data_IF_296473633089
#
_entry.id   IF_296473633089
#
_cell.length_a   1.000
_cell.length_b   1.000
_cell.length_c   1.000
_cell.angle_alpha   90.00
_cell.angle_beta   90.00
_cell.angle_gamma   90.00
#
_symmetry.space_group_name_H-M   'P 1'
#
loop_
_entity.id
_entity.type
_entity.pdbx_description
1 polymer ?
#
# COMPACT_ATOMS: atom_id res chain seq x y z
N UNK A 1 -12.75 -13.08 22.50
CA UNK A 1 -13.83 -13.30 21.50
C UNK A 1 -13.54 -13.54 20.29
N UNK A 2 -12.99 -12.48 19.58
CA UNK A 2 -12.49 -12.30 18.45
C UNK A 2 -11.22 -13.14 18.10
N UNK A 3 -10.34 -12.83 18.81
CA UNK A 3 -8.95 -13.30 19.16
C UNK A 3 -8.74 -14.51 19.83
N UNK A 4 -9.58 -15.72 20.54
CA UNK A 4 -9.40 -16.93 20.63
C UNK A 4 -9.70 -17.77 19.50
N UNK A 5 -10.55 -17.37 18.50
CA UNK A 5 -10.51 -18.49 17.18
C UNK A 5 -9.70 -18.52 16.09
N UNK A 6 -9.17 -17.38 16.23
CA UNK A 6 -7.60 -16.92 15.30
C UNK A 6 -6.77 -17.76 16.13
N UNK A 7 -6.05 -17.55 17.51
CA UNK A 7 -5.47 -18.61 17.74
C UNK A 7 -5.60 -20.00 18.11
N UNK A 8 -7.08 -20.72 17.91
CA UNK A 8 -7.34 -21.66 18.00
C UNK A 8 -7.13 -22.27 16.50
N UNK A 9 -6.87 -21.81 15.51
CA UNK A 9 -6.56 -22.19 14.47
C UNK A 9 -5.24 -22.03 14.28
N UNK A 10 -4.53 -21.38 14.68
CA UNK A 10 -2.92 -21.46 14.90
C UNK A 10 -2.79 -22.54 15.52
N UNK A 11 -3.06 -23.11 16.81
CA UNK A 11 -2.87 -24.38 17.34
C UNK A 11 -3.11 -25.15 16.86
N UNK A 12 -4.45 -25.36 16.01
CA UNK A 12 -4.21 -26.29 14.77
C UNK A 12 -3.48 -26.73 13.40
N UNK A 13 -2.12 -26.05 13.64
CA UNK A 13 -0.98 -26.20 12.28
C UNK A 13 -1.72 -25.20 11.41
N UNK A 14 -2.56 -24.57 11.25
CA UNK A 14 -3.08 -23.61 10.52
C UNK A 14 -2.55 -22.97 9.87
N UNK A 15 -2.49 -21.96 8.81
CA UNK A 15 -1.73 -21.07 8.42
C UNK A 15 -2.70 -19.82 8.10
N UNK A 16 -2.13 -19.26 9.14
CA UNK A 16 -3.43 -17.77 8.43
C UNK A 16 -2.98 -16.58 7.63
N UNK A 17 -4.32 -16.42 7.03
CA UNK A 17 -3.40 -15.03 6.24
C UNK A 17 -4.30 -13.86 6.53
N UNK A 18 -4.38 -12.84 6.60
CA UNK A 18 -5.23 -11.54 6.68
C UNK A 18 -5.39 -11.11 5.40
N UNK A 19 -6.28 -10.71 4.90
CA UNK A 19 -6.88 -9.75 3.74
C UNK A 19 -7.76 -8.72 3.97
N UNK A 20 -7.46 -7.60 3.42
CA UNK A 20 -7.93 -6.12 3.68
C UNK A 20 -7.52 -5.56 2.15
N UNK A 21 -8.98 -4.60 2.07
CA UNK A 21 -9.29 -3.94 0.51
C UNK A 21 -8.32 -2.28 0.90
N UNK A 22 -8.38 -2.33 2.21
CA UNK A 22 -7.60 -0.89 2.71
C UNK A 22 -6.29 -0.84 2.63
N UNK A 23 -6.07 0.45 1.84
CA UNK A 23 -5.02 0.63 1.18
C UNK A 23 -4.08 2.17 1.85
N UNK A 24 -4.73 2.25 2.90
CA UNK A 24 -4.70 3.44 3.74
C UNK A 24 -3.09 3.14 4.44
N UNK A 25 -3.11 1.51 4.52
CA UNK A 25 -1.96 0.81 6.07
C UNK A 25 -1.29 -0.13 4.76
N UNK A 26 0.16 -0.33 5.57
CA UNK A 26 0.97 -0.86 5.08
C UNK A 26 1.03 -2.28 5.97
N UNK A 27 1.70 -3.50 5.35
CA UNK A 27 1.60 -4.78 6.32
C UNK A 27 2.43 -4.11 7.08
N UNK A 28 3.60 -3.49 7.59
CA UNK A 28 3.74 -2.77 8.43
C UNK A 28 3.15 -2.31 9.65
N UNK A 29 2.54 -1.32 8.99
CA UNK A 29 1.40 -0.69 10.01
C UNK A 29 0.26 -1.37 10.46
N UNK A 30 0.12 -2.51 9.96
CA UNK A 30 -1.04 -3.87 10.02
C UNK A 30 -0.31 -4.61 11.17
N UNK A 31 0.95 -5.24 11.24
CA UNK A 31 1.39 -5.75 11.96
C UNK A 31 1.58 -5.15 13.36
N UNK A 32 1.81 -3.72 13.45
CA UNK A 32 1.78 -2.97 14.74
C UNK A 32 0.89 -2.92 15.07
N UNK A 33 -0.58 -3.03 14.32
CA UNK A 33 -1.79 -2.85 15.25
C UNK A 33 -2.37 -4.13 15.25
N UNK A 34 -2.20 -5.22 14.82
CA UNK A 34 -2.40 -6.73 15.20
C UNK A 34 -1.49 -6.96 16.57
N UNK A 35 -0.22 -6.30 16.45
CA UNK A 35 0.38 -6.25 17.85
C UNK A 35 -0.09 -5.85 19.06
N UNK A 36 -0.97 -4.66 19.07
CA UNK A 36 -1.27 -3.88 19.92
C UNK A 36 -2.75 -4.47 20.24
N UNK A 37 -3.06 -5.49 19.23
CA UNK A 37 -4.50 -6.38 19.94
C UNK A 37 -4.34 -7.42 20.40
N UNK A 38 -2.24 -7.84 20.82
CA UNK A 38 -2.42 -8.94 21.15
C UNK A 38 -2.63 -10.53 20.30
N UNK A 39 -2.57 -10.16 19.11
CA UNK A 39 -2.55 -11.01 18.14
C UNK A 39 -1.32 -10.82 17.60
N UNK A 40 -0.50 -11.95 17.47
CA UNK A 40 0.82 -12.35 16.80
C UNK A 40 0.33 -12.69 15.62
N UNK A 41 1.78 -11.84 14.36
CA UNK A 41 1.29 -11.77 12.83
C UNK A 41 2.69 -11.49 12.52
N UNK A 42 2.80 -11.56 11.11
CA UNK A 42 4.11 -11.40 10.81
C UNK A 42 3.51 -10.85 9.74
N UNK A 43 4.26 -10.31 8.85
CA UNK A 43 4.07 -9.10 7.61
C UNK A 43 3.83 -10.14 6.43
N UNK A 44 4.35 -11.45 6.40
CA UNK A 44 4.08 -12.23 5.24
C UNK A 44 2.67 -12.86 5.39
N UNK A 45 1.99 -12.78 6.56
CA UNK A 45 0.33 -13.11 6.71
C UNK A 45 -0.77 -12.04 6.41
N UNK A 46 0.06 -10.94 5.95
CA UNK A 46 -1.14 -9.71 5.55
C UNK A 46 -1.13 -9.47 4.09
N UNK A 47 -2.23 -9.45 3.63
CA UNK A 47 -2.54 -9.05 2.38
C UNK A 47 -3.47 -7.88 2.16
N UNK A 48 -2.99 -6.75 2.04
CA UNK A 48 -3.73 -5.51 2.41
C UNK A 48 -3.56 -5.16 0.27
N UNK A 49 -4.21 -3.94 -0.08
CA UNK A 49 -4.49 -3.54 -1.62
C UNK A 49 -3.34 -2.80 -1.71
N UNK A 50 -2.85 -1.78 -0.68
CA UNK A 50 -1.54 -1.30 -0.45
C UNK A 50 -0.53 -2.21 -1.38
N UNK A 51 -0.36 -3.60 -0.63
CA UNK A 51 0.86 -4.41 -0.77
C UNK A 51 0.60 -4.97 -2.11
N UNK A 52 -0.64 -5.59 -2.58
CA UNK A 52 -0.82 -6.04 -4.07
C UNK A 52 -0.78 -5.28 -4.83
N UNK A 53 -0.93 -3.31 -4.84
CA UNK A 53 -0.37 -2.94 -5.94
C UNK A 53 1.12 -2.64 -5.90
N UNK A 54 1.83 -2.50 -4.87
CA UNK A 54 3.23 -3.17 -5.02
C UNK A 54 3.53 -3.97 -5.75
N UNK A 55 3.14 -5.00 -5.32
CA UNK A 55 3.69 -6.51 -6.07
C UNK A 55 3.49 -6.71 -7.39
N UNK A 56 1.88 -5.86 -7.72
CA UNK A 56 1.27 -6.44 -9.35
C UNK A 56 2.63 -5.32 -10.05
N UNK A 57 2.89 -4.44 -9.32
CA UNK A 57 4.63 -3.76 -10.65
C UNK A 57 5.65 -4.58 -10.34
N UNK A 58 5.68 -5.15 -9.14
CA UNK A 58 7.00 -6.02 -9.04
C UNK A 58 6.79 -7.48 -9.93
N UNK A 59 5.69 -8.18 -10.13
CA UNK A 59 5.46 -9.15 -11.00
C UNK A 59 5.10 -9.12 -12.60
N UNK A 60 4.72 -7.42 -12.82
CA UNK A 60 4.91 -7.19 -14.13
C UNK A 60 6.07 -6.60 -14.31
N UNK A 61 7.41 -6.81 -13.80
CA UNK A 61 8.33 -6.12 -14.56
C UNK A 61 8.55 -4.67 -14.55
N UNK A 62 8.06 -3.82 -13.67
CA UNK A 62 7.81 -2.78 -14.07
C UNK A 62 9.46 -2.03 -13.36
N UNK A 63 9.88 -1.05 -14.70
CA UNK A 63 11.07 -0.43 -14.30
C UNK A 63 11.15 0.02 -12.85
N UNK A 64 12.63 0.06 -12.68
CA UNK A 64 13.10 0.88 -11.18
C UNK A 64 13.63 2.38 -11.17
N UNK A 65 13.90 2.60 -12.75
CA UNK A 65 14.13 3.58 -13.55
C UNK A 65 12.75 5.00 -13.44
N UNK A 66 11.29 4.19 -12.99
CA UNK A 66 10.34 5.29 -13.55
C UNK A 66 9.98 5.16 -11.88
N UNK A 67 9.53 6.21 -11.48
CA UNK A 67 8.89 6.92 -10.88
C UNK A 67 7.22 6.28 -10.78
N UNK A 68 6.78 6.31 -9.55
CA UNK A 68 5.26 6.03 -9.36
C UNK A 68 4.73 6.84 -8.61
N UNK A 69 3.63 7.54 -9.27
CA UNK A 69 3.04 8.54 -8.45
C UNK A 69 1.73 7.54 -8.07
N UNK A 70 1.07 8.36 -6.37
CA UNK A 70 0.29 7.76 -5.35
C UNK A 70 -0.87 8.89 -5.49
N UNK A 71 -1.98 8.26 -6.05
CA UNK A 71 -3.24 9.63 -5.57
C UNK A 71 -3.86 8.47 -4.12
N UNK A 72 -3.81 8.88 -2.85
CA UNK A 72 -3.83 7.71 -1.96
C UNK A 72 -3.02 8.29 -0.48
N UNK A 73 -2.92 7.48 0.52
CA UNK A 73 -2.32 7.16 1.43
C UNK A 73 -1.42 6.69 1.60
N UNK A 74 -0.49 6.97 2.74
CA UNK A 74 0.83 6.64 3.42
C UNK A 74 1.13 5.14 3.13
N UNK A 75 0.36 4.18 3.01
CA UNK A 75 0.68 3.00 3.14
C UNK A 75 0.70 2.40 2.05
N UNK A 76 0.38 2.48 0.74
CA UNK A 76 0.83 2.34 -0.66
C UNK A 76 2.14 3.20 -0.72
N UNK A 77 2.53 4.48 -0.37
CA UNK A 77 4.15 4.59 -0.58
C UNK A 77 5.11 3.70 0.12
N UNK A 78 4.76 3.18 1.75
CA UNK A 78 5.65 2.12 2.24
C UNK A 78 5.94 1.15 1.76
N UNK A 79 4.58 0.35 1.16
CA UNK A 79 5.02 -1.31 0.44
C UNK A 79 5.32 -0.89 -0.97
N UNK A 80 5.66 0.26 -1.67
CA UNK A 80 6.20 0.99 -3.09
C UNK A 80 7.47 0.61 -2.44
N UNK A 81 7.92 1.30 -1.65
CA UNK A 81 9.09 1.36 -1.06
C UNK A 81 9.82 0.21 -0.77
N UNK A 82 9.16 -0.81 -0.29
CA UNK A 82 9.34 -2.15 0.62
C UNK A 82 9.99 -2.66 -0.86
N UNK A 83 8.81 -2.25 -2.18
CA UNK A 83 9.10 -3.43 -3.19
C UNK A 83 10.61 -3.03 -4.07
N UNK A 84 10.64 -1.67 -3.61
CA UNK A 84 12.09 -0.60 -4.08
C UNK A 84 12.06 0.31 -5.52
N UNK A 85 10.46 0.59 -5.49
CA UNK A 85 10.07 1.83 -6.23
C UNK A 85 10.59 2.96 -5.77
N UNK A 86 10.85 4.02 -6.20
CA UNK A 86 10.41 5.57 -6.05
C UNK A 86 9.31 5.60 -6.59
N UNK A 87 8.30 6.47 -5.21
CA UNK A 87 7.08 6.63 -5.00
C UNK A 87 7.20 8.43 -4.93
N UNK A 88 6.11 8.92 -5.33
CA UNK A 88 5.74 10.75 -4.89
C UNK A 88 4.47 10.49 -4.91
N UNK A 89 3.75 11.67 -4.44
CA UNK A 89 2.46 12.10 -4.02
C UNK A 89 2.26 11.71 -2.97
N UNK A 90 0.84 11.08 -3.10
CA UNK A 90 0.36 10.65 -1.99
C UNK A 90 -0.13 11.74 -0.57
N UNK A 91 0.12 11.69 0.72
CA UNK A 91 -0.62 12.27 1.45
C UNK A 91 0.36 14.36 1.53
N UNK A 92 1.32 14.13 0.71
CA UNK A 92 2.09 15.09 0.32
C UNK A 92 1.06 16.47 -0.24
N UNK A 93 0.64 15.52 -1.44
CA UNK A 93 0.00 15.92 -2.66
C UNK A 93 -1.38 16.35 -2.20
N UNK A 94 -2.23 15.85 -1.29
CA UNK A 94 -3.52 15.77 -0.65
C UNK A 94 -4.24 17.17 -0.75
N UNK A 95 -3.17 18.54 0.29
CA UNK A 95 -4.11 19.41 -0.41
C UNK A 95 -3.68 20.09 -1.46
N UNK A 96 -2.74 19.59 -2.53
CA UNK A 96 -2.78 20.79 -3.55
C UNK A 96 -4.16 20.91 -4.64
N UNK A 97 -4.47 22.06 -4.72
CA UNK A 97 -5.39 22.62 -5.44
C UNK A 97 -5.28 22.80 -7.14
N UNK A 98 -5.99 22.47 -7.85
CA UNK A 98 -5.31 22.64 -9.30
C UNK A 98 -6.52 23.85 -9.81
N UNK A 99 -5.81 24.77 -10.48
CA UNK A 99 -6.82 25.66 -10.99
C UNK A 99 -6.87 25.27 -12.29
N UNK A 100 -7.68 24.37 -12.79
CA UNK A 100 -8.07 24.33 -14.29
C UNK A 100 -8.27 25.74 -15.09
N UNK A 101 -7.38 25.77 -16.01
CA UNK A 101 -7.65 26.95 -16.91
C UNK A 101 -7.71 26.27 -18.52
N UNK A 102 -8.46 26.70 -19.06
CA UNK A 102 -9.32 26.08 -20.35
C UNK A 102 -8.52 25.43 -21.29
N UNK A 103 -7.07 25.94 -21.29
CA UNK A 103 -5.94 25.38 -22.06
C UNK A 103 -5.05 26.08 -21.58
N UNK A 104 -4.30 24.43 -20.82
CA UNK A 104 -3.17 23.95 -20.48
C UNK A 104 -2.97 22.94 -20.84
N UNK A 105 -1.79 22.55 -21.81
CA UNK A 105 -0.87 21.51 -21.65
C UNK A 105 0.08 21.18 -19.89
N UNK A 106 -0.31 20.25 -19.71
CA UNK A 106 -0.28 19.56 -18.33
C UNK A 106 1.20 19.67 -18.48
N UNK A 107 2.23 20.02 -18.00
CA UNK A 107 3.81 19.53 -17.65
C UNK A 107 3.19 18.83 -17.04
N UNK A 108 3.91 17.35 -16.89
CA UNK A 108 4.12 16.69 -15.89
C UNK A 108 5.45 15.93 -15.81
N UNK A 109 5.70 15.24 -14.85
CA UNK A 109 7.17 14.65 -14.20
C UNK A 109 7.46 13.68 -15.71
N UNK A 110 8.16 13.46 -16.64
CA UNK A 110 8.55 12.73 -17.95
C UNK A 110 9.21 11.40 -17.00
N UNK A 111 9.93 11.06 -15.67
CA UNK A 111 10.18 9.85 -14.88
C UNK A 111 9.57 9.58 -14.64
N UNK A 112 8.21 9.78 -14.36
CA UNK A 112 6.85 9.12 -13.79
C UNK A 112 6.36 8.01 -14.42
N UNK A 113 6.10 6.34 -14.11
CA UNK A 113 5.91 5.72 -15.46
C UNK A 113 4.27 5.26 -15.13
N UNK A 114 4.15 5.09 -13.34
CA UNK A 114 2.80 4.55 -13.53
C UNK A 114 2.50 5.31 -12.77
N UNK A 115 0.77 5.27 -12.19
CA UNK A 115 -0.51 5.93 -11.46
C UNK A 115 -1.07 4.83 -10.60
N UNK A 116 -1.11 5.07 -9.24
CA UNK A 116 -1.75 4.33 -8.31
C UNK A 116 -2.97 5.05 -7.88
N UNK A 117 -3.94 4.68 -7.82
CA UNK A 117 -4.73 5.43 -6.98
C UNK A 117 -5.44 4.22 -5.85
N UNK A 118 -5.15 5.09 -4.76
CA UNK A 118 -6.49 4.49 -3.63
C UNK A 118 -7.05 5.38 -3.41
N UNK A 119 -9.18 4.96 -2.90
CA UNK A 119 -9.89 5.78 -2.56
C UNK A 119 -10.53 5.71 -1.19
N UNK A 120 -9.48 4.37 -0.35
CA UNK A 120 -9.91 4.41 1.20
C UNK A 120 -10.35 5.79 1.94
#
# INVERSE_FOLDING_TARGET
MYIENEMLLACRGKKLVFVTNNSTKSRKQYDKKFHSLGIPVNEDEIFSSSFAAAMYLKVNDFTREKKVYVIGEEGILEELEQAGFTALGGPADGKKKIELKSICLFEHDKSVGAVIVGLD
#
